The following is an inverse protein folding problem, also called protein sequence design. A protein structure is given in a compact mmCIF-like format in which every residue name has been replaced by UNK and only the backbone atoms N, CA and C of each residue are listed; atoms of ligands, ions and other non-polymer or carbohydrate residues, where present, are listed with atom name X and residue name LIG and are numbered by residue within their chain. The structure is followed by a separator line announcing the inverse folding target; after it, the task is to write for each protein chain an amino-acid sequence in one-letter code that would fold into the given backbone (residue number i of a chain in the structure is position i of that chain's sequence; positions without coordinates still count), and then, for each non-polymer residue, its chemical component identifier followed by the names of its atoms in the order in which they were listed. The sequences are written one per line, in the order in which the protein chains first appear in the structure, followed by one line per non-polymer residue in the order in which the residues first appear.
data_IF_299631738814
#
_entry.id   IF_299631738814
#
_cell.length_a   1.000
_cell.length_b   1.000
_cell.length_c   1.000
_cell.angle_alpha   90.00
_cell.angle_beta   90.00
_cell.angle_gamma   90.00
#
_symmetry.space_group_name_H-M   'P 1'
#
loop_
_entity.id
_entity.type
_entity.pdbx_description
1 polymer ?
#
# COMPACT_ATOMS: atom_id res chain seq x y z
N UNK A 1 -48.26 -20.19 27.13
CA UNK A 1 -46.91 -19.75 27.07
C UNK A 1 -45.79 -20.11 25.91
N UNK A 2 -46.47 -19.31 25.17
CA UNK A 2 -45.41 -19.90 24.10
C UNK A 2 -43.56 -19.21 24.33
N UNK A 3 -43.08 -20.13 24.60
CA UNK A 3 -41.11 -19.41 24.41
C UNK A 3 -40.49 -19.10 23.42
N UNK A 4 -41.00 -18.03 22.67
CA UNK A 4 -40.16 -17.78 21.57
C UNK A 4 -38.22 -17.34 21.65
N UNK A 5 -37.94 -18.85 21.55
CA UNK A 5 -36.15 -18.59 21.34
C UNK A 5 -36.05 -17.61 20.12
N UNK A 6 -35.23 -16.97 20.25
CA UNK A 6 -34.62 -15.85 19.55
C UNK A 6 -33.50 -16.47 18.49
N UNK A 7 -34.35 -16.35 17.48
CA UNK A 7 -33.62 -16.92 16.23
C UNK A 7 -32.22 -16.12 15.98
N UNK A 8 -31.08 -16.63 16.29
CA UNK A 8 -29.77 -15.80 16.22
C UNK A 8 -29.61 -16.09 14.64
N UNK A 9 -29.51 -15.85 13.80
CA UNK A 9 -29.08 -15.89 12.30
C UNK A 9 -27.57 -15.86 12.61
N UNK A 10 -27.43 -17.04 12.72
CA UNK A 10 -25.35 -16.88 12.69
C UNK A 10 -25.18 -16.54 10.62
N UNK A 11 -24.61 -15.23 11.44
CA UNK A 11 -24.02 -14.17 10.29
C UNK A 11 -23.10 -15.52 9.32
N UNK A 12 -23.77 -15.86 7.61
CA UNK A 12 -22.69 -16.37 7.03
C UNK A 12 -21.04 -15.69 6.95
N UNK A 13 -19.58 -16.31 6.91
CA UNK A 13 -18.75 -16.28 6.99
C UNK A 13 -18.39 -15.30 5.73
N UNK A 14 -19.50 -15.31 4.57
CA UNK A 14 -19.34 -14.13 3.34
C UNK A 14 -19.97 -12.99 3.87
N UNK A 15 -20.68 -12.66 4.60
CA UNK A 15 -21.48 -11.82 4.62
C UNK A 15 -21.04 -10.83 5.56
N UNK A 16 -20.06 -11.50 6.94
CA UNK A 16 -19.02 -10.99 7.42
C UNK A 16 -18.23 -10.25 7.30
N UNK A 17 -17.73 -10.58 5.81
CA UNK A 17 -16.19 -10.23 5.40
C UNK A 17 -17.02 -9.10 4.21
N UNK A 18 -18.28 -9.53 3.64
CA UNK A 18 -18.92 -7.89 2.79
C UNK A 18 -18.60 -6.91 3.87
N UNK A 19 -19.22 -6.95 4.92
CA UNK A 19 -20.18 -5.85 5.71
C UNK A 19 -18.26 -5.34 6.37
N UNK A 20 -17.85 -6.19 6.51
CA UNK A 20 -15.97 -5.41 6.71
C UNK A 20 -15.59 -4.54 5.70
N UNK A 21 -15.51 -5.23 4.55
CA UNK A 21 -14.85 -4.57 3.05
C UNK A 21 -15.71 -2.85 3.32
N UNK A 22 -17.25 -3.30 3.11
CA UNK A 22 -17.96 -1.86 3.22
C UNK A 22 -17.54 -0.97 4.24
N UNK A 23 -17.25 -1.21 5.55
CA UNK A 23 -16.83 -0.54 6.35
C UNK A 23 -15.77 0.43 6.28
N UNK A 24 -14.53 -1.03 6.07
CA UNK A 24 -13.95 -0.34 5.42
C UNK A 24 -13.23 0.94 4.54
N UNK A 25 -14.38 0.49 3.34
CA UNK A 25 -14.36 1.55 2.49
C UNK A 25 -15.02 3.17 3.03
N UNK A 26 -15.97 3.02 3.68
CA UNK A 26 -16.60 4.05 4.35
C UNK A 26 -15.53 4.90 5.58
N UNK A 27 -14.75 4.00 6.18
CA UNK A 27 -13.38 4.63 7.00
C UNK A 27 -12.84 5.83 5.80
N UNK A 28 -12.14 4.67 4.90
CA UNK A 28 -11.30 5.31 3.66
C UNK A 28 -12.11 6.76 3.37
N UNK A 29 -13.54 6.67 2.81
CA UNK A 29 -13.72 7.96 2.68
C UNK A 29 -13.47 9.28 3.19
N UNK A 30 -13.97 8.59 4.80
CA UNK A 30 -13.74 9.48 5.72
C UNK A 30 -12.51 9.92 6.01
N UNK A 31 -11.67 9.38 5.69
CA UNK A 31 -10.10 9.58 5.68
C UNK A 31 -9.87 10.93 4.99
N UNK A 32 -9.89 10.60 3.59
CA UNK A 32 -9.58 10.89 2.72
C UNK A 32 -10.86 12.74 2.40
N UNK A 33 -11.64 12.80 3.13
CA UNK A 33 -12.25 14.16 2.96
C UNK A 33 -11.97 14.54 4.38
N UNK A 34 -11.38 14.27 5.21
CA UNK A 34 -10.67 14.86 6.35
C UNK A 34 -9.09 15.54 5.76
N UNK A 35 -8.84 14.63 4.87
CA UNK A 35 -7.08 15.39 4.57
C UNK A 35 -7.30 16.52 3.36
N UNK A 36 -8.93 16.46 2.86
CA UNK A 36 -8.96 18.14 2.31
C UNK A 36 -9.75 18.85 3.29
N UNK A 37 -10.24 19.14 3.77
CA UNK A 37 -10.92 19.63 4.94
C UNK A 37 -10.20 21.62 5.13
N UNK A 38 -9.95 22.28 5.25
CA UNK A 38 -9.81 23.74 5.31
C UNK A 38 -8.75 24.09 3.73
N UNK A 39 -8.59 23.19 3.02
CA UNK A 39 -7.93 23.25 1.77
C UNK A 39 -8.94 23.70 0.68
N UNK A 40 -7.93 24.33 -1.02
CA UNK A 40 -8.89 24.57 -1.55
C UNK A 40 -9.35 23.56 -2.36
N UNK A 41 -9.41 22.54 -1.88
CA UNK A 41 -10.55 21.17 -2.40
C UNK A 41 -11.37 20.68 -1.78
N UNK A 42 -11.60 21.68 -0.82
CA UNK A 42 -12.87 21.16 0.46
C UNK A 42 -13.91 21.07 -0.40
N UNK A 43 -14.68 21.75 -1.07
CA UNK A 43 -15.80 21.82 -1.97
C UNK A 43 -15.85 20.62 -2.94
N UNK A 44 -14.98 20.26 -3.56
CA UNK A 44 -14.91 19.35 -4.72
C UNK A 44 -15.35 17.52 -3.75
N UNK A 45 -16.27 17.21 -4.11
CA UNK A 45 -17.23 16.10 -4.30
C UNK A 45 -15.59 15.00 -4.51
N UNK A 46 -15.55 14.32 -3.50
CA UNK A 46 -14.55 13.39 -3.25
C UNK A 46 -15.28 12.02 -3.13
N UNK A 47 -15.04 10.78 -3.59
CA UNK A 47 -15.44 9.50 -3.97
C UNK A 47 -14.37 8.50 -3.76
N UNK A 48 -14.30 7.87 -2.47
CA UNK A 48 -13.06 6.47 -2.75
C UNK A 48 -13.93 5.29 -3.09
N UNK A 49 -12.81 4.67 -3.65
CA UNK A 49 -13.74 3.43 -4.54
C UNK A 49 -12.68 2.01 -4.01
N UNK A 50 -13.09 0.76 -3.71
CA UNK A 50 -12.76 -0.36 -3.78
C UNK A 50 -13.18 -1.24 -4.89
N UNK A 51 -12.70 -1.38 -5.91
CA UNK A 51 -12.76 -2.03 -6.50
C UNK A 51 -12.94 -3.48 -6.66
N UNK A 52 -14.22 -4.41 -6.97
CA UNK A 52 -14.35 -5.38 -6.96
C UNK A 52 -13.42 -6.44 -7.34
N UNK A 53 -12.98 -7.46 -6.96
CA UNK A 53 -12.27 -8.43 -7.64
C UNK A 53 -13.02 -9.71 -8.22
N UNK A 54 -13.15 -10.05 -9.75
CA UNK A 54 -13.65 -10.61 -10.44
C UNK A 54 -12.39 -12.38 -10.43
N UNK A 55 -13.10 -13.07 -11.21
CA UNK A 55 -12.45 -14.19 -11.29
C UNK A 55 -11.36 -13.71 -12.54
N UNK A 56 -11.88 -13.31 -13.43
CA UNK A 56 -11.60 -12.91 -14.51
C UNK A 56 -9.93 -12.18 -14.00
N UNK A 57 -9.90 -11.13 -13.25
CA UNK A 57 -8.97 -10.35 -12.73
C UNK A 57 -8.09 -11.24 -12.09
N UNK A 58 -8.34 -12.22 -11.46
CA UNK A 58 -7.43 -13.33 -10.43
C UNK A 58 -6.46 -14.13 -11.94
N UNK A 59 -7.17 -14.76 -13.03
CA UNK A 59 -6.51 -14.76 -14.22
C UNK A 59 -5.67 -13.80 -14.89
N UNK A 60 -6.01 -12.98 -15.15
CA UNK A 60 -4.98 -11.89 -15.57
C UNK A 60 -4.17 -11.46 -14.57
N UNK A 61 -3.74 -11.40 -13.80
CA UNK A 61 -2.89 -10.94 -12.99
C UNK A 61 -1.95 -12.28 -12.62
N UNK A 62 -2.18 -13.55 -12.38
CA UNK A 62 -1.59 -14.68 -12.54
C UNK A 62 -1.24 -14.91 -13.87
N UNK A 63 -1.21 -14.34 -15.06
CA UNK A 63 -0.56 -14.67 -16.22
C UNK A 63 0.65 -13.62 -16.08
N UNK A 64 -0.09 -12.26 -15.88
CA UNK A 64 0.79 -11.36 -15.38
C UNK A 64 1.95 -11.38 -14.92
N UNK A 65 1.95 -12.21 -13.84
CA UNK A 65 2.59 -12.71 -12.60
C UNK A 65 3.30 -14.04 -13.29
N UNK A 66 3.78 -14.34 -14.14
CA UNK A 66 4.44 -15.20 -15.18
C UNK A 66 5.53 -14.70 -15.73
N UNK A 67 4.74 -13.25 -16.88
CA UNK A 67 6.26 -12.55 -17.27
C UNK A 67 6.43 -12.00 -16.66
N UNK A 68 6.36 -11.20 -15.21
CA UNK A 68 7.13 -10.48 -14.53
C UNK A 68 7.97 -11.08 -13.42
N UNK A 69 8.08 -12.27 -13.01
CA UNK A 69 8.14 -13.35 -11.91
C UNK A 69 9.66 -12.95 -12.42
N UNK A 70 10.61 -13.55 -13.47
CA UNK A 70 12.21 -13.49 -13.34
C UNK A 70 12.56 -12.01 -13.36
N UNK A 71 11.91 -10.98 -13.12
CA UNK A 71 12.10 -9.46 -13.21
C UNK A 71 12.40 -9.06 -11.44
N UNK A 72 11.22 -9.53 -11.16
CA UNK A 72 10.91 -9.48 -9.74
C UNK A 72 11.60 -10.50 -8.90
N UNK A 73 12.35 -11.17 -9.14
CA UNK A 73 13.31 -12.35 -8.50
C UNK A 73 14.50 -11.36 -8.40
N UNK A 74 14.80 -10.60 -9.76
CA UNK A 74 16.39 -10.17 -9.76
C UNK A 74 16.57 -9.02 -9.18
N UNK A 75 15.17 -7.82 -8.74
CA UNK A 75 14.80 -6.97 -8.03
C UNK A 75 15.50 -7.43 -6.59
N UNK A 76 14.58 -8.46 -6.08
CA UNK A 76 14.68 -8.89 -4.85
C UNK A 76 16.13 -9.30 -4.72
N UNK A 77 16.95 -9.92 -5.22
CA UNK A 77 18.26 -10.52 -5.72
C UNK A 77 19.20 -9.62 -5.26
N UNK A 78 18.79 -8.16 -5.91
CA UNK A 78 19.93 -7.10 -6.17
C UNK A 78 19.57 -5.60 -4.86
N UNK A 79 18.23 -6.07 -4.30
CA UNK A 79 17.64 -5.09 -3.34
C UNK A 79 18.26 -5.91 -1.73
N UNK A 80 17.90 -7.18 -1.72
CA UNK A 80 18.14 -7.63 -0.21
C UNK A 80 19.34 -7.39 0.49
N UNK A 81 20.58 -7.72 -0.34
CA UNK A 81 21.66 -6.82 0.71
C UNK A 81 21.74 -5.57 1.09
N UNK A 82 21.11 -4.43 0.46
CA UNK A 82 21.17 -3.62 0.89
C UNK A 82 19.87 -3.15 1.65
N UNK A 83 19.04 -3.83 1.89
CA UNK A 83 17.76 -3.83 2.95
C UNK A 83 18.26 -4.30 4.07
N UNK A 84 19.39 -5.54 4.09
CA UNK A 84 19.93 -6.40 5.50
C UNK A 84 20.99 -5.33 6.06
N UNK A 85 21.88 -4.83 4.99
CA UNK A 85 22.69 -3.35 5.53
C UNK A 85 22.08 -2.11 6.01
N UNK A 86 21.23 -1.90 5.91
CA UNK A 86 20.03 -0.76 6.40
C UNK A 86 20.17 -1.24 8.25
N UNK A 87 19.29 -2.71 8.20
CA UNK A 87 18.95 -3.37 9.20
C UNK A 87 20.02 -3.79 9.84
N UNK A 88 21.39 -4.17 9.16
CA UNK A 88 22.36 -4.80 10.17
C UNK A 88 23.16 -3.03 11.14
N UNK A 89 23.06 -1.97 10.24
CA UNK A 89 23.53 -0.47 10.45
C UNK A 89 22.38 -0.30 12.06
N UNK A 90 21.85 -0.92 12.36
CA UNK A 90 20.86 -0.82 14.05
C UNK A 90 21.89 -1.29 15.29
N UNK A 91 22.98 -1.65 14.82
CA UNK A 91 24.15 -1.85 15.80
C UNK A 91 24.92 -0.62 16.35
N UNK A 92 24.05 -0.22 17.36
CA UNK A 92 25.01 1.35 18.14
C UNK A 92 26.35 0.87 18.70
N UNK A 93 27.34 1.08 17.22
CA UNK A 93 28.54 0.97 18.24
C UNK A 93 29.36 1.97 19.15
N UNK A 94 30.01 1.56 19.74
CA UNK A 94 31.08 2.72 20.79
C UNK A 94 30.24 2.76 22.23
N UNK A 95 29.75 1.73 22.52
CA UNK A 95 29.34 1.50 23.95
C UNK A 95 29.88 0.58 24.73
N UNK A 96 30.18 0.85 26.11
CA UNK A 96 30.78 0.08 27.09
C UNK A 96 30.41 -1.19 27.10
N UNK A 97 29.01 -1.74 26.87
CA UNK A 97 28.96 -2.72 27.05
C UNK A 97 27.50 -3.53 25.97
N UNK A 98 28.03 -4.64 25.16
CA UNK A 98 27.03 -4.94 24.39
C UNK A 98 26.83 -6.29 23.87
N UNK A 99 26.45 -7.08 22.90
CA UNK A 99 26.09 -8.25 22.62
C UNK A 99 27.31 -8.58 21.70
N UNK A 100 27.96 -7.67 20.74
CA UNK A 100 28.91 -7.72 19.54
C UNK A 100 30.09 -7.45 19.97
N UNK A 101 30.80 -7.63 20.17
CA UNK A 101 32.43 -7.05 19.84
C UNK A 101 32.68 -6.14 19.10
N UNK A 102 32.95 -5.24 19.14
CA UNK A 102 34.05 -4.63 17.64
C UNK A 102 35.34 -4.28 17.82
N UNK A 103 36.51 -5.68 17.59
CA UNK A 103 37.63 -5.21 17.46
C UNK A 103 38.59 -3.65 16.91
N UNK A 104 37.70 -3.46 16.47
CA UNK A 104 38.08 -2.74 15.31
C UNK A 104 37.79 -1.27 16.24
N UNK A 105 37.73 -0.83 17.74
CA UNK A 105 37.33 -0.20 18.19
C UNK A 105 38.39 -0.21 19.57
N UNK A 106 39.33 -1.11 19.70
CA UNK A 106 40.31 -1.01 20.53
C UNK A 106 41.15 -0.19 20.44
N UNK A 107 41.48 0.27 18.98
CA UNK A 107 42.60 1.44 19.16
C UNK A 107 42.04 2.88 19.61
N UNK A 108 40.61 3.13 19.86
CA UNK A 108 40.17 4.42 20.69
C UNK A 108 40.07 4.43 21.59
N UNK A 109 41.15 3.54 22.48
CA UNK A 109 40.87 3.44 23.99
C UNK A 109 39.88 4.31 25.10
N UNK A 110 38.85 4.45 24.50
CA UNK A 110 37.96 4.48 25.47
C UNK A 110 36.61 3.60 25.87
N UNK A 111 37.16 2.33 25.96
CA UNK A 111 36.83 1.01 26.13
C UNK A 111 35.47 0.91 25.47
N UNK A 112 34.98 1.55 24.77
CA UNK A 112 33.46 1.68 24.19
C UNK A 112 33.70 0.56 22.88
N UNK A 113 34.16 -0.64 22.92
CA UNK A 113 34.47 -1.88 21.99
C UNK A 113 33.22 -2.67 22.37
N UNK A 114 32.03 -2.30 22.16
CA UNK A 114 30.73 -2.96 22.50
C UNK A 114 29.73 -2.51 21.30
N UNK A 115 28.75 -3.27 20.98
CA UNK A 115 28.00 -3.11 19.95
C UNK A 115 26.43 -3.74 21.26
N UNK A 116 25.21 -2.83 20.95
CA UNK A 116 24.51 -3.05 21.60
C UNK A 116 23.78 -3.25 20.27
N UNK A 117 22.89 -4.77 20.10
CA UNK A 117 21.37 -4.33 18.93
C UNK A 117 20.54 -3.46 19.76
N UNK A 118 20.04 -2.50 19.05
CA UNK A 118 18.92 -2.14 19.20
C UNK A 118 17.60 -3.05 18.63
N UNK A 119 16.60 -3.03 20.34
CA UNK A 119 15.38 -4.39 20.01
C UNK A 119 14.90 -3.63 18.57
N UNK A 120 14.44 -4.59 17.36
CA UNK A 120 13.69 -4.47 16.39
C UNK A 120 12.50 -3.39 16.77
N UNK A 121 13.03 -1.78 16.21
CA UNK A 121 11.82 -1.01 16.17
C UNK A 121 10.43 -1.73 14.88
N UNK A 122 9.69 -2.21 16.16
CA UNK A 122 8.19 -3.39 15.24
C UNK A 122 7.90 -2.48 13.86
N UNK A 123 8.13 -1.07 13.60
CA UNK A 123 7.69 -0.43 12.39
C UNK A 123 8.79 -0.48 11.59
N UNK A 124 8.36 -0.97 10.45
CA UNK A 124 9.39 -1.07 8.87
C UNK A 124 10.08 0.06 8.74
N UNK A 125 11.22 0.29 8.47
CA UNK A 125 11.69 2.14 8.38
C UNK A 125 11.38 2.31 6.75
N UNK A 126 10.35 1.49 6.36
CA UNK A 126 10.15 1.87 4.53
C UNK A 126 8.56 1.50 4.82
N UNK A 127 7.65 2.08 4.11
CA UNK A 127 6.20 2.30 3.32
C UNK A 127 6.61 2.67 2.03
N UNK A 128 6.00 1.95 1.21
CA UNK A 128 5.62 2.28 -0.58
C UNK A 128 4.01 3.36 -0.37
N UNK A 129 4.01 4.29 -1.08
CA UNK A 129 2.79 4.42 -1.76
C UNK A 129 2.99 4.55 -3.08
N UNK A 130 2.33 4.02 -4.13
CA UNK A 130 2.27 4.10 -5.14
C UNK A 130 0.95 5.14 -6.02
N UNK A 131 0.79 5.57 -6.69
CA UNK A 131 0.12 6.79 -7.58
C UNK A 131 -0.07 6.24 -8.90
N UNK A 132 -1.28 5.91 -9.28
CA UNK A 132 -1.47 5.87 -10.42
C UNK A 132 -2.08 6.89 -11.56
N UNK A 133 -2.21 7.77 -12.08
CA UNK A 133 -3.13 8.82 -12.72
C UNK A 133 -3.86 7.71 -13.76
N UNK A 134 -5.37 7.66 -13.29
CA UNK A 134 -5.96 7.25 -14.61
C UNK A 134 -7.05 8.28 -15.29
N UNK A 135 -5.78 9.03 -15.68
CA UNK A 135 -6.28 10.17 -17.16
C UNK A 135 -7.09 9.59 -18.06
N UNK A 136 -7.47 9.81 -19.20
CA UNK A 136 -7.74 9.12 -20.28
C UNK A 136 -6.72 9.36 -21.11
N UNK A 137 -5.56 10.35 -20.66
CA UNK A 137 -3.89 10.20 -21.64
C UNK A 137 -3.27 9.04 -21.32
N UNK A 138 -4.02 8.04 -20.60
CA UNK A 138 -3.47 6.97 -20.01
C UNK A 138 -3.59 5.99 -21.42
N UNK A 139 -4.65 6.23 -21.84
CA UNK A 139 -5.30 5.01 -23.28
C UNK A 139 -3.75 5.02 -24.44
N UNK A 140 -3.03 5.96 -24.34
CA UNK A 140 -2.09 5.71 -25.47
C UNK A 140 -1.12 5.21 -25.40
N UNK A 141 -0.13 4.82 -26.41
CA UNK A 141 1.26 4.32 -26.73
C UNK A 141 1.63 3.09 -25.35
N UNK A 142 0.59 2.21 -24.66
CA UNK A 142 0.45 1.18 -24.03
C UNK A 142 0.72 1.55 -22.49
N UNK A 143 0.60 2.92 -22.16
CA UNK A 143 1.19 3.69 -20.85
C UNK A 143 0.24 2.79 -19.74
N UNK A 144 -1.31 2.26 -20.13
CA UNK A 144 -1.86 1.69 -19.09
C UNK A 144 -1.71 0.36 -18.71
N UNK A 145 -0.93 -0.36 -19.75
CA UNK A 145 -0.77 -1.66 -19.29
C UNK A 145 0.90 -1.54 -18.78
N UNK A 146 1.61 -0.75 -19.47
CA UNK A 146 2.89 -0.60 -18.61
C UNK A 146 2.98 -0.02 -17.00
N UNK A 147 1.71 0.81 -16.75
CA UNK A 147 1.24 1.21 -15.48
C UNK A 147 0.64 -0.28 -14.41
N UNK A 148 -0.05 -1.14 -14.90
CA UNK A 148 -0.46 -2.24 -14.29
C UNK A 148 0.71 -3.44 -14.12
N UNK A 149 2.05 -3.70 -15.12
CA UNK A 149 2.71 -4.23 -14.84
C UNK A 149 3.63 -3.65 -13.97
N UNK A 150 3.65 -2.57 -13.79
CA UNK A 150 4.75 -1.49 -12.66
C UNK A 150 3.99 -1.76 -11.58
N UNK A 151 2.89 -1.48 -11.42
CA UNK A 151 2.03 -1.66 -10.41
C UNK A 151 2.16 -3.23 -9.47
N UNK A 152 1.71 -4.38 -10.33
CA UNK A 152 1.86 -5.51 -10.10
C UNK A 152 3.32 -5.88 -9.21
N UNK A 153 4.50 -5.29 -10.52
CA UNK A 153 6.01 -6.06 -10.19
C UNK A 153 6.26 -5.26 -8.70
N UNK A 154 5.96 -4.30 -8.05
CA UNK A 154 6.24 -3.41 -7.46
C UNK A 154 5.57 -3.81 -5.56
N UNK A 155 4.41 -4.29 -5.92
CA UNK A 155 3.12 -4.94 -5.10
C UNK A 155 4.12 -6.37 -4.72
N UNK A 156 4.49 -7.21 -5.44
CA UNK A 156 4.87 -8.36 -5.42
C UNK A 156 6.43 -8.12 -5.05
N UNK A 157 7.07 -7.24 -5.33
CA UNK A 157 8.38 -6.90 -5.08
C UNK A 157 8.04 -6.63 -3.14
N UNK A 158 7.30 -5.32 -2.67
CA UNK A 158 7.46 -5.23 -1.61
C UNK A 158 7.18 -6.05 -0.66
N UNK A 159 6.19 -7.18 -1.18
CA UNK A 159 5.39 -8.23 -0.22
C UNK A 159 6.42 -9.55 0.41
N UNK A 160 7.12 -9.22 -0.94
CA UNK A 160 7.78 -10.50 -0.55
C UNK A 160 8.88 -9.97 0.50
N UNK A 161 9.55 -8.64 0.09
CA UNK A 161 10.38 -7.83 1.26
C UNK A 161 10.19 -7.61 2.40
N UNK A 162 9.33 -7.45 2.83
CA UNK A 162 8.15 -7.38 3.75
C UNK A 162 8.16 -5.71 4.11
N UNK A 163 7.98 -5.03 2.95
CA UNK A 163 7.67 -3.62 2.61
C UNK A 163 6.48 -3.24 2.66
N UNK A 164 5.93 -2.60 3.47
CA UNK A 164 4.06 -1.42 3.16
C UNK A 164 4.34 -1.38 2.55
N UNK A 165 3.18 -1.44 1.29
CA UNK A 165 3.09 -1.08 0.09
C UNK A 165 1.10 -0.35 0.09
N UNK A 166 0.67 0.43 -0.45
CA UNK A 166 -0.22 0.72 -0.69
C UNK A 166 -0.31 1.56 -2.07
N UNK A 167 -1.57 0.98 -3.01
CA UNK A 167 -1.60 1.55 -4.71
C UNK A 167 -2.94 2.15 -4.59
N UNK A 168 -2.37 3.41 -4.88
CA UNK A 168 -4.33 4.45 -5.36
C UNK A 168 -4.38 4.94 -6.43
N UNK A 169 -5.26 4.53 -7.66
CA UNK A 169 -5.45 5.51 -8.94
C UNK A 169 -6.43 6.54 -8.24
N UNK A 170 -6.43 7.40 -9.24
CA UNK A 170 -7.42 8.88 -9.38
C UNK A 170 -7.74 9.51 -10.81
N UNK A 171 -8.85 9.58 -10.48
CA UNK A 171 -9.36 10.38 -11.68
C UNK A 171 -10.52 11.49 -11.48
N UNK A 172 -10.13 12.58 -12.08
CA UNK A 172 -11.40 13.66 -12.10
C UNK A 172 -12.39 14.04 -12.90
N UNK A 173 -13.59 14.01 -12.79
CA UNK A 173 -14.88 13.55 -13.74
C UNK A 173 -14.94 15.05 -14.24
N UNK A 174 -15.48 15.13 -15.52
CA UNK A 174 -15.28 16.03 -16.61
C UNK A 174 -16.51 16.91 -16.10
N UNK A 175 -17.78 16.32 -15.61
CA UNK A 175 -18.85 17.11 -15.12
C UNK A 175 -18.71 18.81 -14.47
N UNK A 176 -19.76 19.65 -14.40
CA UNK A 176 -19.74 20.57 -13.96
C UNK A 176 -19.70 20.27 -12.66
N UNK A 177 -20.15 19.11 -12.17
CA UNK A 177 -20.05 19.00 -10.34
C UNK A 177 -18.84 18.24 -10.32
N UNK A 178 -17.61 19.38 -9.97
CA UNK A 178 -16.44 18.99 -9.67
C UNK A 178 -16.17 17.96 -8.62
N UNK A 179 -15.97 16.64 -8.98
CA UNK A 179 -15.73 15.38 -8.29
C UNK A 179 -14.73 14.79 -8.87
N UNK A 180 -14.01 14.30 -7.48
CA UNK A 180 -12.86 13.21 -7.67
C UNK A 180 -13.72 12.09 -7.59
N UNK A 181 -12.60 11.24 -7.92
CA UNK A 181 -12.88 9.52 -7.62
C UNK A 181 -11.16 9.00 -7.58
N UNK A 182 -10.78 8.48 -6.43
CA UNK A 182 -9.54 7.64 -5.87
C UNK A 182 -10.24 6.40 -5.62
N UNK A 183 -9.39 5.09 -6.40
CA UNK A 183 -9.44 3.56 -6.18
C UNK A 183 -8.24 3.27 -5.29
N UNK A 184 -9.08 3.00 -4.70
CA UNK A 184 -8.14 2.36 -3.88
C UNK A 184 -8.02 0.53 -3.57
N UNK A 185 -6.65 0.46 -4.57
CA UNK A 185 -6.29 -1.26 -4.76
C UNK A 185 -5.98 -1.65 -3.80
N UNK A 186 -5.15 -1.22 -3.39
CA UNK A 186 -3.96 -2.32 -2.33
C UNK A 186 -4.24 -1.09 -1.31
N UNK A 187 -4.21 -1.51 0.37
CA UNK A 187 -4.16 -0.35 1.40
C UNK A 187 -3.25 -1.39 2.51
N UNK A 188 -2.21 -0.81 3.37
CA UNK A 188 -1.59 -1.13 4.38
C UNK A 188 -2.48 -1.94 5.66
N UNK A 189 -3.75 -0.99 5.65
CA UNK A 189 -4.92 -1.60 7.04
C UNK A 189 -5.98 -2.80 5.94
N UNK A 190 -5.41 -3.06 4.96
CA UNK A 190 -6.92 -4.02 4.40
C UNK A 190 -6.10 -5.31 5.02
N UNK A 191 -6.81 -6.09 5.06
CA UNK A 191 -6.53 -7.79 5.35
C UNK A 191 -7.68 -8.52 4.42
N UNK A 192 -7.92 -7.50 3.31
CA UNK A 192 -8.24 -8.71 2.32
C UNK A 192 -7.28 -9.46 1.38
N UNK A 193 -7.10 -10.30 1.65
CA UNK A 193 -5.74 -11.24 0.76
C UNK A 193 -6.07 -11.37 -1.24
N UNK A 194 -7.18 -11.13 -1.33
CA UNK A 194 -7.40 -10.74 -2.57
C UNK A 194 -7.34 -9.40 -3.32
N UNK A 195 -6.75 -8.58 -2.21
CA UNK A 195 -7.25 -7.12 -3.13
C UNK A 195 -5.72 -6.63 -4.40
N UNK A 196 -5.20 -7.26 -4.15
CA UNK A 196 -4.02 -7.88 -5.19
C UNK A 196 -4.19 -7.72 -6.81
N UNK A 197 -5.30 -8.45 -6.86
CA UNK A 197 -6.13 -8.72 -7.88
C UNK A 197 -7.03 -7.68 -8.27
N UNK A 198 -7.50 -6.66 -7.73
CA UNK A 198 -7.90 -5.16 -7.84
C UNK A 198 -7.07 -4.46 -8.69
N UNK A 199 -5.46 -4.90 -8.93
CA UNK A 199 -4.98 -3.86 -9.66
C UNK A 199 -5.18 -4.20 -10.86
N UNK A 200 -5.66 -5.29 -11.39
CA UNK A 200 -6.37 -5.58 -12.95
C UNK A 200 -7.26 -4.76 -13.63
N UNK A 201 -7.99 -4.01 -12.32
CA UNK A 201 -9.00 -2.82 -12.68
C UNK A 201 -8.56 -1.41 -13.11
N UNK A 202 -7.27 -1.34 -12.89
CA UNK A 202 -6.49 0.15 -13.26
C UNK A 202 -6.85 0.07 -14.90
N UNK A 203 -7.55 1.33 -15.05
CA UNK A 203 -7.28 1.99 -16.23
C UNK A 203 -7.89 3.70 -16.22
N UNK A 204 -7.45 3.73 -17.54
CA UNK A 204 -7.97 5.40 -18.22
C UNK A 204 -9.35 5.39 -18.35
N UNK A 205 -9.50 6.60 -17.53
CA UNK A 205 -10.88 6.88 -17.15
C UNK A 205 -11.14 8.73 -18.00
N UNK A 206 -10.81 9.67 -16.97
CA UNK A 206 -11.32 10.92 -17.25
C UNK A 206 -10.02 12.02 -17.39
N UNK A 207 -9.97 13.01 -16.15
CA UNK A 207 -9.04 14.10 -15.86
C UNK A 207 -8.56 13.87 -14.44
N UNK A 208 -7.39 14.55 -14.53
CA UNK A 208 -6.96 14.17 -13.01
C UNK A 208 -6.85 15.70 -12.20
N UNK A 209 -6.33 15.15 -10.86
CA UNK A 209 -6.27 16.57 -10.05
C UNK A 209 -5.43 16.31 -9.36
N UNK A 210 -3.93 16.31 -9.60
CA UNK A 210 -2.92 15.55 -8.88
C UNK A 210 -2.58 16.21 -7.52
N UNK A 211 -2.68 17.68 -7.40
CA UNK A 211 -2.52 18.27 -6.21
C UNK A 211 -3.48 17.82 -4.64
N UNK A 212 -4.65 17.47 -5.15
CA UNK A 212 -5.74 16.74 -4.20
C UNK A 212 -5.51 15.41 -4.21
N UNK A 213 -5.01 14.44 -5.25
CA UNK A 213 -4.25 13.21 -5.32
C UNK A 213 -2.89 12.93 -4.53
N UNK A 214 -2.17 13.44 -4.37
CA UNK A 214 -1.14 13.71 -3.54
C UNK A 214 -1.34 13.65 -2.74
N UNK A 215 -1.94 15.15 -1.73
CA UNK A 215 -2.67 15.47 -0.37
C UNK A 215 -3.25 13.84 -0.05
N UNK A 216 -3.91 13.32 -0.32
CA UNK A 216 -4.93 12.39 0.22
C UNK A 216 -3.93 11.36 0.39
N UNK A 217 -3.02 10.74 -0.44
CA UNK A 217 -2.60 9.79 -0.28
C UNK A 217 -1.04 10.21 0.25
N UNK A 218 -0.61 11.30 0.65
CA UNK A 218 0.42 11.62 1.41
C UNK A 218 -0.18 11.39 2.77
N UNK A 219 -1.48 11.87 3.11
CA UNK A 219 -1.63 12.17 4.48
C UNK A 219 -2.35 10.43 5.17
N UNK A 220 -2.50 9.54 4.27
CA UNK A 220 -2.86 8.18 4.69
C UNK A 220 -1.46 7.58 4.39
N UNK A 221 -0.53 7.99 4.08
CA UNK A 221 0.86 7.51 4.74
C UNK A 221 1.48 7.95 5.60
N UNK A 222 0.87 8.78 6.24
CA UNK A 222 1.92 9.60 7.07
C UNK A 222 1.03 9.25 8.60
N UNK A 223 -0.46 8.40 8.45
CA UNK A 223 -1.16 8.39 9.24
C UNK A 223 -1.10 6.73 9.80
#
# INVERSE_FOLDING_TARGET
GENGTPFYHELDKSDTTELKKKEFRKQLNREARQSVQGSVHEDIKLIVHRPEVTYQNREEYNRMMTTLMPVIRELIRKTNPLLEHELSAEFAKSRLYGTKFCADQIASMDFRTFARKRPPEEEPSIAVALRIDESASMSAFGRLEAAKQAAVALYEFCTRCGIPIMVYGDTADRSKLEQMSIHAYVDFESKDADEKYALMNIQARSNNRDGMALRIISDRLLN
#
